data_IF_695845782277
#
_entry.id   IF_695845782277
#
_cell.length_a   1.000
_cell.length_b   1.000
_cell.length_c   1.000
_cell.angle_alpha   90.00
_cell.angle_beta   90.00
_cell.angle_gamma   90.00
#
_symmetry.space_group_name_H-M   'P 1'
#
loop_
_entity.id
_entity.type
_entity.pdbx_description
1 polymer ?
#
# COMPACT_ATOMS: atom_id res chain seq x y z
N UNK A 1 8.23 4.48 8.46
CA UNK A 1 8.01 3.77 7.50
C UNK A 1 8.83 4.55 6.43
N UNK A 2 10.06 4.85 7.00
CA UNK A 2 11.21 4.67 5.82
C UNK A 2 10.99 5.88 4.20
N UNK A 3 9.89 6.92 4.62
CA UNK A 3 9.50 7.78 3.28
C UNK A 3 9.32 8.86 4.02
N UNK A 4 9.59 10.20 3.24
CA UNK A 4 8.50 11.71 3.29
C UNK A 4 7.66 11.88 2.82
N UNK A 5 6.67 12.38 3.84
CA UNK A 5 5.46 12.99 3.12
C UNK A 5 5.57 14.38 3.00
N UNK A 6 4.50 15.04 2.22
CA UNK A 6 3.87 16.08 1.71
C UNK A 6 2.98 16.35 2.09
N UNK A 7 2.18 17.77 2.43
CA UNK A 7 0.99 18.17 2.76
C UNK A 7 0.43 19.58 1.68
N UNK A 8 -0.60 19.76 1.48
CA UNK A 8 -1.02 21.23 0.40
C UNK A 8 -2.53 21.08 0.95
N UNK A 9 -3.08 22.37 1.80
CA UNK A 9 -3.83 22.36 2.05
C UNK A 9 -4.26 23.76 2.19
N UNK A 10 -5.51 24.21 2.27
CA UNK A 10 -6.34 25.81 1.95
C UNK A 10 -6.90 25.68 3.40
N UNK A 11 -6.55 26.71 4.03
CA UNK A 11 -7.39 26.95 5.34
C UNK A 11 -7.18 28.69 5.45
N UNK A 12 -7.90 29.25 6.76
CA UNK A 12 -8.01 30.44 7.39
C UNK A 12 -6.78 30.92 7.07
N UNK A 13 -6.90 32.33 6.55
CA UNK A 13 -5.64 33.24 6.90
C UNK A 13 -4.68 33.51 7.93
N UNK A 14 -5.19 32.97 9.11
CA UNK A 14 -4.44 32.81 10.37
C UNK A 14 -3.96 31.48 10.58
N UNK A 15 -3.68 30.81 9.38
CA UNK A 15 -3.38 29.54 9.69
C UNK A 15 -1.41 29.52 9.70
N UNK A 16 -1.34 28.80 11.15
CA UNK A 16 0.04 28.60 11.10
C UNK A 16 0.03 27.23 11.29
N UNK A 17 1.54 26.85 9.84
CA UNK A 17 2.04 25.52 9.51
C UNK A 17 2.52 24.70 10.24
N UNK A 18 3.02 25.15 11.05
CA UNK A 18 3.91 24.43 12.46
C UNK A 18 3.05 23.42 13.42
N UNK A 19 1.96 24.30 13.95
CA UNK A 19 1.66 23.21 14.77
C UNK A 19 0.72 22.19 14.20
N UNK A 20 0.32 22.26 12.60
CA UNK A 20 -0.49 21.46 12.18
C UNK A 20 0.88 20.30 11.45
N UNK A 21 1.84 20.78 10.90
CA UNK A 21 3.37 19.78 10.91
C UNK A 21 3.10 19.10 12.14
N UNK A 22 3.58 19.67 13.34
CA UNK A 22 3.40 18.49 14.68
C UNK A 22 2.82 17.93 14.98
N UNK A 23 1.38 18.28 14.49
CA UNK A 23 0.07 17.00 14.71
C UNK A 23 0.22 15.94 14.04
N UNK A 24 0.41 16.25 12.24
CA UNK A 24 0.68 15.51 11.90
C UNK A 24 1.54 14.62 11.88
N UNK A 25 3.21 14.90 11.88
CA UNK A 25 4.37 14.40 12.61
C UNK A 25 3.96 13.58 13.79
N UNK A 26 3.67 13.69 14.65
CA UNK A 26 2.89 12.83 16.04
C UNK A 26 1.97 11.92 15.62
N UNK A 27 1.01 12.12 14.72
CA UNK A 27 0.46 11.17 14.20
C UNK A 27 0.91 10.01 13.67
N UNK A 28 1.90 10.39 12.44
CA UNK A 28 2.78 9.48 11.83
C UNK A 28 3.63 8.46 12.83
N UNK A 29 4.04 9.24 13.77
CA UNK A 29 5.03 8.41 14.75
C UNK A 29 4.20 7.32 15.56
N UNK A 30 3.09 7.67 16.02
CA UNK A 30 2.19 6.87 16.61
C UNK A 30 2.02 5.61 15.90
N UNK A 31 1.64 5.76 13.96
CA UNK A 31 1.31 4.62 13.61
C UNK A 31 2.51 3.80 13.18
N UNK A 32 3.74 4.64 13.03
CA UNK A 32 5.13 3.94 13.11
C UNK A 32 5.45 3.06 14.30
N UNK A 33 5.19 3.39 15.37
CA UNK A 33 5.30 2.73 16.65
C UNK A 33 4.34 1.61 16.59
N UNK A 34 2.96 1.31 16.10
CA UNK A 34 2.29 0.15 15.64
C UNK A 34 2.73 -0.71 15.20
N UNK A 35 2.89 -0.48 13.42
CA UNK A 35 2.50 -0.91 12.37
C UNK A 35 4.05 -1.10 11.83
N UNK A 36 5.14 -0.08 11.99
CA UNK A 36 6.38 0.18 11.19
C UNK A 36 7.62 -1.79 11.70
N UNK A 37 7.56 -2.69 10.22
CA UNK A 37 8.25 -3.56 10.28
C UNK A 37 10.35 -3.13 11.01
N UNK A 38 10.43 -1.87 10.53
CA UNK A 38 11.76 -1.30 10.68
C UNK A 38 12.06 -0.91 12.44
N UNK A 39 10.79 -0.77 13.07
CA UNK A 39 11.31 -0.17 14.39
C UNK A 39 11.10 -1.86 15.14
N UNK A 40 12.40 -2.26 15.70
CA UNK A 40 12.45 -3.80 17.01
C UNK A 40 11.16 -3.15 18.16
N UNK A 41 10.69 -2.39 18.38
CA UNK A 41 10.18 -2.14 19.45
C UNK A 41 8.16 -1.94 19.00
N UNK A 42 7.96 -1.65 17.59
CA UNK A 42 6.98 -1.66 17.63
C UNK A 42 5.85 -2.98 18.05
N UNK A 43 4.27 -2.45 17.95
CA UNK A 43 3.65 -3.41 17.95
C UNK A 43 3.60 -4.60 16.99
N UNK A 44 3.84 -4.69 15.81
CA UNK A 44 3.70 -5.46 14.62
C UNK A 44 5.39 -5.72 14.92
N UNK A 45 6.32 -5.62 15.32
CA UNK A 45 7.41 -6.50 15.95
C UNK A 45 7.44 -7.56 17.33
N UNK A 46 6.70 -6.71 18.19
CA UNK A 46 6.31 -7.55 19.24
C UNK A 46 5.54 -8.37 19.06
N UNK A 47 4.37 -8.37 18.10
CA UNK A 47 3.30 -9.62 17.30
C UNK A 47 4.56 -10.87 16.74
N UNK A 48 5.03 -10.08 16.03
CA UNK A 48 6.01 -11.23 15.40
C UNK A 48 7.22 -12.00 15.98
N UNK A 49 7.09 -11.44 17.38
CA UNK A 49 8.20 -12.37 18.18
C UNK A 49 7.14 -13.22 19.61
N UNK A 50 6.07 -13.24 19.47
CA UNK A 50 5.42 -13.94 19.97
C UNK A 50 5.79 -15.66 20.17
N UNK A 51 5.53 -16.05 20.77
CA UNK A 51 5.22 -17.67 20.85
C UNK A 51 3.93 -18.30 20.52
N UNK A 52 3.86 -19.75 20.17
CA UNK A 52 2.95 -20.25 19.35
C UNK A 52 1.84 -20.00 20.33
N UNK A 53 0.47 -19.67 20.49
CA UNK A 53 -0.67 -19.38 21.26
C UNK A 53 -0.82 -18.75 21.98
N UNK A 54 0.00 -17.39 21.96
CA UNK A 54 0.36 -16.43 22.63
C UNK A 54 -0.33 -15.32 21.48
N UNK A 55 -0.86 -13.98 22.21
CA UNK A 55 -2.02 -13.13 21.13
C UNK A 55 -1.70 -12.03 22.29
N UNK A 56 -2.35 -10.59 20.68
CA UNK A 56 -1.89 -9.31 21.76
C UNK A 56 -3.62 -8.91 21.33
N UNK A 57 -4.13 -8.07 22.09
CA UNK A 57 -5.47 -6.79 22.07
C UNK A 57 -4.99 -5.79 20.83
N UNK A 58 -5.32 -5.69 20.05
CA UNK A 58 -4.83 -4.94 18.90
C UNK A 58 -5.23 -3.12 19.17
N UNK A 59 -4.76 -2.34 18.73
CA UNK A 59 -5.11 -0.86 19.35
C UNK A 59 -5.86 -0.61 17.52
N UNK A 60 -7.08 0.64 17.21
CA UNK A 60 -7.52 0.56 16.35
C UNK A 60 -7.22 0.96 15.19
N UNK A 61 -6.06 1.26 14.70
CA UNK A 61 -4.97 1.08 13.37
C UNK A 61 -4.57 0.02 13.36
N UNK A 62 -4.17 -0.82 13.84
CA UNK A 62 -3.36 -2.00 13.92
C UNK A 62 -4.33 -3.06 13.23
N UNK A 63 -5.83 -2.70 14.43
CA UNK A 63 -6.95 -4.06 14.07
C UNK A 63 -7.41 -3.47 12.28
N UNK A 64 -7.72 -1.81 11.87
CA UNK A 64 -8.07 -2.13 10.60
C UNK A 64 -7.06 -2.17 9.66
N UNK A 65 -6.06 -2.29 9.80
CA UNK A 65 -4.86 -2.60 8.55
C UNK A 65 -4.86 -4.16 8.74
N UNK A 66 -5.65 -4.75 9.64
CA UNK A 66 -5.43 -6.57 9.45
C UNK A 66 -6.89 -7.02 9.15
N UNK A 67 -7.67 -6.11 9.24
CA UNK A 67 -9.23 -6.49 8.80
C UNK A 67 -9.18 -6.02 7.35
N UNK A 68 -8.56 -5.13 6.82
CA UNK A 68 -8.85 -5.04 5.42
C UNK A 68 -7.17 -5.94 4.68
N UNK A 69 -6.36 -5.59 5.40
CA UNK A 69 -5.69 -7.07 4.89
C UNK A 69 -6.09 -8.62 4.32
N UNK A 70 -6.75 -9.34 5.47
CA UNK A 70 -7.47 -9.92 5.17
C UNK A 70 -8.64 -10.24 4.62
N UNK A 71 -9.09 -9.13 4.27
CA UNK A 71 -10.17 -9.28 3.40
C UNK A 71 -9.50 -9.33 2.06
N UNK A 72 -8.71 -8.21 1.46
CA UNK A 72 -7.80 -8.06 -0.08
C UNK A 72 -7.05 -9.41 0.18
N UNK A 73 -6.78 -10.44 1.05
CA UNK A 73 -5.98 -11.81 0.72
C UNK A 73 -7.36 -12.93 0.29
N UNK A 74 -8.25 -12.34 0.97
CA UNK A 74 -9.43 -13.55 0.94
C UNK A 74 -9.90 -13.13 -0.93
N UNK A 75 -10.09 -11.93 -1.03
CA UNK A 75 -11.00 -11.66 -2.30
C UNK A 75 -9.89 -11.69 -3.49
N UNK A 76 -8.53 -11.56 -3.15
CA UNK A 76 -7.34 -11.79 -4.00
C UNK A 76 -6.66 -13.26 -4.21
N UNK A 77 -7.84 -14.37 -3.73
CA UNK A 77 -6.98 -15.94 -3.96
C UNK A 77 -5.47 -15.75 -3.40
N UNK A 78 -5.39 -15.05 -2.25
CA UNK A 78 -4.24 -15.17 -1.60
C UNK A 78 -2.88 -14.43 -2.49
N UNK A 79 -3.07 -13.17 -3.24
CA UNK A 79 -2.25 -12.63 -4.00
C UNK A 79 -1.83 -11.41 -2.88
N UNK A 80 -2.46 -11.11 -2.51
CA UNK A 80 -1.78 -10.22 -0.69
C UNK A 80 -2.24 -11.29 0.32
N UNK A 81 -1.14 -11.33 0.63
CA UNK A 81 -0.71 -11.59 2.04
C UNK A 81 -0.02 -10.65 2.94
N UNK A 82 -0.86 -10.95 4.22
CA UNK A 82 0.47 -9.44 5.17
C UNK A 82 1.13 -10.59 5.92
N UNK A 83 1.84 -11.68 5.75
CA UNK A 83 2.28 -12.76 6.67
C UNK A 83 3.77 -12.97 6.03
N UNK A 84 4.30 -12.03 4.93
CA UNK A 84 5.07 -11.68 4.42
C UNK A 84 6.64 -11.23 4.69
N UNK A 85 6.28 -11.11 5.82
CA UNK A 85 7.65 -10.97 6.74
C UNK A 85 9.05 -11.82 6.54
N UNK A 86 8.57 -12.86 7.12
CA UNK A 86 9.81 -13.73 6.58
C UNK A 86 10.24 -13.68 5.41
N UNK A 87 9.32 -14.05 4.43
CA UNK A 87 9.73 -14.16 2.88
C UNK A 87 10.24 -13.23 2.62
N UNK A 88 10.29 -11.87 2.82
CA UNK A 88 10.44 -10.51 2.22
C UNK A 88 11.72 -10.50 3.17
N UNK A 89 12.57 -10.27 4.36
CA UNK A 89 13.51 -10.96 4.81
C UNK A 89 14.48 -12.05 4.03
N UNK A 90 14.26 -13.54 3.85
CA UNK A 90 15.16 -14.33 3.14
C UNK A 90 15.54 -13.76 1.68
N UNK A 91 14.40 -12.58 1.06
CA UNK A 91 15.02 -12.08 -0.64
C UNK A 91 15.60 -11.28 0.10
N UNK A 92 15.94 -10.52 1.02
CA UNK A 92 16.72 -9.37 1.14
C UNK A 92 16.19 -7.97 1.52
N UNK A 93 14.75 -7.96 0.93
CA UNK A 93 13.85 -6.70 0.94
C UNK A 93 13.60 -5.90 2.02
N UNK A 94 13.62 -6.52 2.71
CA UNK A 94 13.42 -6.83 4.48
C UNK A 94 13.92 -5.76 4.92
N UNK A 95 13.75 -5.51 6.40
CA UNK A 95 14.95 -5.24 7.45
C UNK A 95 16.30 -5.36 7.74
N UNK A 96 17.79 -5.05 7.99
CA UNK A 96 18.67 -5.90 7.81
C UNK A 96 18.91 -6.67 8.75
N UNK A 97 19.51 -7.79 8.74
CA UNK A 97 19.34 -9.34 9.52
C UNK A 97 19.01 -10.59 9.04
N UNK A 98 19.16 -11.69 9.65
CA UNK A 98 18.78 -12.68 9.62
C UNK A 98 17.50 -13.14 10.09
N UNK A 99 16.16 -13.28 9.53
CA UNK A 99 15.20 -13.60 9.93
C UNK A 99 15.57 -14.83 11.33
N UNK A 100 14.76 -14.34 12.22
CA UNK A 100 14.69 -15.48 13.26
C UNK A 100 14.72 -16.78 12.80
N UNK A 101 14.96 -17.78 13.74
CA UNK A 101 15.00 -19.06 13.63
C UNK A 101 13.80 -20.03 13.60
N UNK A 102 13.08 -18.64 13.95
CA UNK A 102 11.46 -19.64 14.17
C UNK A 102 10.86 -18.99 13.20
N UNK A 103 11.21 -18.56 12.01
CA UNK A 103 10.32 -17.71 11.20
C UNK A 103 10.07 -18.26 10.09
N UNK A 104 8.74 -18.92 10.13
CA UNK A 104 8.05 -19.89 8.96
C UNK A 104 7.30 -18.64 7.56
N UNK A 105 8.15 -18.86 6.44
CA UNK A 105 7.27 -18.47 5.55
C UNK A 105 6.14 -19.54 4.56
N UNK A 106 5.17 -19.99 5.21
CA UNK A 106 4.20 -20.78 4.29
C UNK A 106 3.70 -20.24 3.68
N UNK A 107 3.28 -20.83 2.32
CA UNK A 107 2.72 -19.95 1.30
C UNK A 107 0.94 -19.92 1.77
N UNK A 108 0.64 -18.82 1.11
CA UNK A 108 -0.53 -18.30 1.71
C UNK A 108 -1.17 -18.21 3.45
N UNK A 109 -0.13 -17.31 3.94
CA UNK A 109 0.07 -18.13 5.41
C UNK A 109 -0.85 -17.31 6.15
N UNK A 110 -1.66 -15.55 5.67
CA UNK A 110 -2.66 -15.34 5.84
C UNK A 110 -4.03 -16.39 6.39
N UNK A 111 -3.67 -17.64 5.86
CA UNK A 111 -4.88 -18.46 6.38
C UNK A 111 -4.65 -18.98 7.68
N UNK A 112 -2.91 -19.17 8.19
CA UNK A 112 -3.33 -19.52 9.51
C UNK A 112 -3.42 -18.43 10.81
N UNK A 113 -3.66 -17.04 10.47
CA UNK A 113 -3.93 -16.29 11.47
C UNK A 113 -5.52 -16.34 12.21
N UNK A 114 -5.25 -16.37 13.24
CA UNK A 114 -6.10 -15.70 14.47
C UNK A 114 -6.86 -14.73 14.65
N UNK A 115 -7.40 -14.09 13.65
CA UNK A 115 -8.14 -12.82 14.03
C UNK A 115 -9.79 -13.40 14.55
N UNK A 116 -9.94 -12.84 15.68
CA UNK A 116 -10.76 -11.98 16.42
C UNK A 116 -11.58 -10.53 16.17
N UNK A 117 -12.10 -10.36 15.19
CA UNK A 117 -12.19 -8.80 15.00
C UNK A 117 -13.44 -8.41 16.25
N UNK A 118 -14.60 -8.87 16.76
CA UNK A 118 -15.45 -8.10 18.16
C UNK A 118 -14.31 -7.94 18.84
N UNK A 119 -13.14 -8.61 19.35
CA UNK A 119 -12.01 -8.36 21.00
C UNK A 119 -11.25 -7.82 20.02
N UNK A 120 -10.33 -7.43 18.99
CA UNK A 120 -9.89 -6.90 18.31
C UNK A 120 -8.30 -7.87 18.73
N UNK A 121 -8.45 -9.03 18.81
CA UNK A 121 -7.42 -10.37 19.07
C UNK A 121 -6.67 -10.72 18.19
N UNK A 122 -5.49 -10.74 18.04
CA UNK A 122 -4.91 -11.13 17.18
C UNK A 122 -4.10 -12.64 18.15
N UNK A 123 -3.71 -13.55 17.30
CA UNK A 123 -3.20 -14.95 18.29
C UNK A 123 -1.93 -15.20 16.99
N UNK A 124 -0.73 -15.34 17.51
CA UNK A 124 0.08 -15.78 16.59
C UNK A 124 0.15 -17.56 16.77
N UNK A 125 0.42 -18.17 15.40
CA UNK A 125 -0.07 -19.20 15.45
C UNK A 125 1.35 -20.04 15.58
N UNK A 126 2.33 -19.93 15.37
CA UNK A 126 3.66 -19.92 15.71
C UNK A 126 4.60 -19.74 14.13
N UNK A 127 5.82 -18.69 14.70
CA UNK A 127 6.80 -18.15 13.57
C UNK A 127 6.08 -17.56 12.47
N UNK A 128 4.82 -17.06 12.09
CA UNK A 128 4.45 -16.05 11.06
C UNK A 128 5.01 -14.89 11.60
N UNK A 129 5.42 -14.00 10.28
CA UNK A 129 5.76 -12.43 10.42
C UNK A 129 4.87 -11.39 9.29
N UNK A 130 4.28 -10.89 10.28
CA UNK A 130 3.26 -9.55 9.66
C UNK A 130 4.67 -8.82 9.11
N UNK A 131 3.66 -8.50 7.53
CA UNK A 131 4.58 -7.11 7.04
C UNK A 131 3.51 -6.33 6.44
N UNK A 132 3.39 -4.90 6.56
CA UNK A 132 2.19 -4.50 6.08
C UNK A 132 2.92 -3.24 5.35
N UNK A 133 4.39 -3.23 4.57
CA UNK A 133 4.38 -2.09 3.82
C UNK A 133 3.67 -2.23 2.58
N UNK A 134 2.74 -3.12 2.07
CA UNK A 134 1.75 -2.91 0.82
C UNK A 134 0.32 -2.21 1.33
N UNK A 135 0.02 -1.69 2.64
CA UNK A 135 -0.84 -1.50 3.42
C UNK A 135 -0.94 -0.19 3.95
N UNK A 136 0.14 -0.38 5.04
CA UNK A 136 0.62 0.71 5.98
C UNK A 136 0.72 1.93 5.46
N UNK A 137 1.13 2.43 4.35
CA UNK A 137 0.98 3.56 4.01
C UNK A 137 -0.11 4.23 3.45
N UNK A 138 -0.76 3.40 2.47
CA UNK A 138 -2.39 4.02 2.56
C UNK A 138 -2.88 4.65 3.34
N UNK A 139 -3.41 3.13 4.50
CA UNK A 139 -3.63 3.42 5.78
C UNK A 139 -3.36 4.71 6.74
N UNK A 140 -2.10 5.01 6.57
CA UNK A 140 -1.10 6.72 6.94
C UNK A 140 -1.92 7.89 6.34
N UNK A 141 -2.22 8.06 5.22
CA UNK A 141 -2.88 8.41 4.01
C UNK A 141 -4.02 9.34 4.66
N UNK A 142 -4.88 7.60 5.01
CA UNK A 142 -5.92 8.35 5.26
C UNK A 142 -6.19 8.53 6.88
N UNK A 143 -5.44 8.53 7.57
CA UNK A 143 -5.14 8.89 8.95
C UNK A 143 -4.98 10.08 8.89
N UNK A 144 -3.88 10.73 8.08
CA UNK A 144 -3.81 11.95 8.44
C UNK A 144 -4.70 13.16 7.69
N UNK A 145 -5.63 12.56 6.14
CA UNK A 145 -6.58 13.31 5.73
C UNK A 145 -7.79 13.36 7.03
N UNK A 146 -8.13 12.16 7.85
CA UNK A 146 -8.88 12.12 8.44
C UNK A 146 -8.68 13.56 10.15
N UNK A 147 -6.96 13.33 10.14
CA UNK A 147 -6.83 14.64 11.12
C UNK A 147 -7.00 15.88 10.91
N UNK A 148 -6.48 15.88 9.38
CA UNK A 148 -6.69 17.05 8.80
C UNK A 148 -8.18 17.92 9.07
N UNK A 149 -9.29 17.28 8.62
CA UNK A 149 -10.52 17.36 8.56
C UNK A 149 -11.05 17.92 10.20
N UNK A 150 -10.22 17.15 10.98
CA UNK A 150 -10.31 17.45 12.85
C UNK A 150 -10.23 18.89 13.24
N UNK A 151 -8.71 18.89 12.38
CA UNK A 151 -8.31 20.32 12.47
C UNK A 151 -8.80 21.80 11.63
N UNK A 152 -9.63 21.66 11.24
CA UNK A 152 -10.57 22.29 10.22
C UNK A 152 -10.03 22.60 9.05
N UNK A 153 -9.11 21.73 8.67
CA UNK A 153 -8.46 21.74 7.16
C UNK A 153 -9.25 20.65 6.35
N UNK A 154 -10.37 20.83 5.61
CA UNK A 154 -10.87 20.05 4.67
C UNK A 154 -10.68 20.32 3.13
N UNK A 155 -9.75 20.90 3.20
CA UNK A 155 -9.09 20.95 1.61
C UNK A 155 -7.73 20.60 1.49
N UNK A 156 -7.66 19.34 1.27
CA UNK A 156 -6.01 19.44 1.12
C UNK A 156 -5.35 18.32 0.31
N UNK A 157 -4.23 18.04 0.30
CA UNK A 157 -3.90 16.54 -0.37
C UNK A 157 -2.74 16.28 0.45
N UNK A 158 -2.81 15.03 0.64
CA UNK A 158 -1.90 14.37 1.54
C UNK A 158 -1.06 13.81 0.59
N UNK A 159 0.30 13.20 0.85
CA UNK A 159 0.87 12.60 0.18
C UNK A 159 2.35 11.67 1.23
N UNK A 160 2.39 10.25 1.08
CA UNK A 160 3.31 9.56 1.70
C UNK A 160 3.88 8.77 1.06
N UNK A 161 4.66 8.63 0.22
CA UNK A 161 5.93 7.83 -0.02
C UNK A 161 5.07 7.07 -1.40
N UNK A 162 4.34 7.91 -2.32
CA UNK A 162 3.96 7.69 -3.45
C UNK A 162 2.17 7.16 -3.29
N UNK A 163 1.86 7.13 -2.02
CA UNK A 163 0.37 7.43 -1.82
C UNK A 163 -0.08 8.67 -1.30
N UNK A 164 -1.22 9.23 -2.51
CA UNK A 164 -1.74 10.40 -2.31
C UNK A 164 -3.35 9.64 -2.26
N UNK A 165 -3.63 11.09 -1.32
CA UNK A 165 -5.30 11.20 -0.90
C UNK A 165 -5.68 12.72 -1.32
N UNK A 166 -6.36 13.08 -2.39
CA UNK A 166 -7.27 14.90 -2.14
C UNK A 166 -8.58 14.63 -1.28
N UNK A 167 -8.86 15.97 -0.75
CA UNK A 167 -10.28 15.88 0.43
C UNK A 167 -10.08 17.26 -0.07
N UNK A 168 -12.17 17.38 -0.68
CA UNK A 168 -12.53 18.66 -0.52
C UNK A 168 -11.63 19.16 -2.17
N UNK A 169 -11.65 20.63 -2.15
CA UNK A 169 -11.83 21.58 -3.72
C UNK A 169 -10.62 22.41 -2.89
N UNK A 170 -9.77 22.94 -4.36
CA UNK A 170 -8.78 24.32 -3.80
C UNK A 170 -9.91 25.47 -4.25
N UNK A 171 -9.22 26.52 -4.07
CA UNK A 171 -10.08 27.47 -4.57
C UNK A 171 -10.53 27.84 -5.92
N UNK A 172 -11.50 28.38 -6.26
CA UNK A 172 -12.48 28.18 -7.67
C UNK A 172 -13.05 26.69 -7.96
N UNK A 173 -13.22 25.85 -6.89
CA UNK A 173 -13.94 24.91 -7.26
C UNK A 173 -13.02 23.56 -7.83
N UNK A 174 -11.13 24.14 -8.09
CA UNK A 174 -10.65 22.84 -8.70
C UNK A 174 -10.39 21.91 -7.74
N UNK A 175 -10.58 20.45 -8.52
CA UNK A 175 -10.14 19.52 -7.65
C UNK A 175 -8.19 19.68 -7.53
N UNK A 176 -7.79 18.28 -6.81
CA UNK A 176 -6.53 18.63 -6.74
C UNK A 176 -6.39 17.38 -7.54
N UNK A 177 -5.37 17.90 -8.91
CA UNK A 177 -4.96 17.41 -10.10
C UNK A 177 -3.13 16.83 -9.66
N UNK A 178 -3.24 15.35 -10.00
CA UNK A 178 -1.89 14.88 -9.28
C UNK A 178 -1.80 14.00 -10.84
N UNK A 179 -0.18 14.21 -11.19
CA UNK A 179 0.17 13.33 -12.29
C UNK A 179 0.84 11.89 -11.73
N UNK A 180 0.10 10.47 -12.24
CA UNK A 180 0.56 9.51 -11.66
C UNK A 180 2.10 9.09 -12.63
N UNK A 181 3.44 8.71 -11.33
CA UNK A 181 4.48 8.75 -12.22
C UNK A 181 4.52 7.38 -12.80
N UNK A 182 5.26 7.90 -14.02
CA UNK A 182 5.47 6.75 -15.04
C UNK A 182 6.84 5.56 -14.39
N UNK A 183 6.67 4.70 -14.73
CA UNK A 183 7.66 3.64 -14.38
C UNK A 183 8.81 3.68 -14.70
N UNK A 184 9.31 4.27 -15.30
CA UNK A 184 10.94 4.85 -16.37
C UNK A 184 10.45 5.87 -16.70
N UNK A 185 11.85 7.03 -16.86
CA UNK A 185 12.09 7.87 -17.56
C UNK A 185 11.97 7.86 -19.25
N UNK A 186 11.96 6.47 -19.67
CA UNK A 186 11.87 6.20 -21.14
C UNK A 186 10.48 5.53 -21.36
N UNK A 187 9.53 5.94 -20.40
CA UNK A 187 7.86 5.62 -20.62
C UNK A 187 7.04 6.36 -21.77
N UNK A 188 7.11 6.03 -22.95
CA UNK A 188 6.57 6.75 -23.85
C UNK A 188 4.95 6.83 -23.45
N UNK A 189 4.36 6.35 -22.41
CA UNK A 189 3.23 6.12 -22.72
C UNK A 189 2.31 7.59 -22.18
N UNK A 190 1.06 8.28 -22.52
CA UNK A 190 0.20 8.96 -21.91
C UNK A 190 0.43 9.69 -20.68
N UNK A 191 1.04 10.62 -19.83
CA UNK A 191 0.85 10.64 -18.86
C UNK A 191 -0.63 10.29 -17.95
N UNK A 192 -1.10 9.72 -16.77
CA UNK A 192 -1.99 10.03 -16.53
C UNK A 192 -2.17 10.56 -15.22
N UNK A 193 -2.83 12.15 -15.89
CA UNK A 193 -3.35 13.17 -14.68
C UNK A 193 -5.05 12.51 -14.58
N UNK A 194 -5.12 12.71 -12.72
CA UNK A 194 -6.26 12.08 -11.90
C UNK A 194 -6.47 13.58 -11.38
N UNK A 195 -7.87 13.46 -11.21
CA UNK A 195 -8.68 14.69 -10.31
C UNK A 195 -8.97 13.67 -9.26
N UNK A 196 -8.25 14.23 -7.72
CA UNK A 196 -8.06 13.71 -6.62
C UNK A 196 -9.63 15.06 -5.97
N UNK A 197 -10.59 14.08 -5.80
CA UNK A 197 -11.86 14.60 -5.00
C UNK A 197 -12.34 13.98 -3.86
N UNK A 198 -11.96 13.74 -2.57
CA UNK A 198 -12.71 12.67 -2.05
C UNK A 198 -11.90 11.13 -2.70
N UNK A 199 -11.07 11.02 -3.14
CA UNK A 199 -10.23 9.95 -3.64
C UNK A 199 -8.47 10.00 -3.31
N UNK A 200 -8.80 8.57 -3.58
CA UNK A 200 -7.11 8.19 -3.13
C UNK A 200 -6.46 7.41 -4.55
N UNK A 201 -5.37 7.88 -4.67
CA UNK A 201 -4.45 7.04 -5.69
C UNK A 201 -3.13 6.45 -4.87
N UNK A 202 -3.06 4.82 -5.06
CA UNK A 202 -1.82 3.92 -4.60
C UNK A 202 -1.20 3.21 -5.66
N UNK A 203 0.16 3.59 -5.50
CA UNK A 203 0.99 2.57 -6.97
C UNK A 203 2.14 1.70 -6.39
N UNK A 204 2.13 0.50 -7.02
CA UNK A 204 2.93 -1.03 -6.94
C UNK A 204 3.27 -0.56 -8.08
N UNK A 205 5.18 -1.19 -7.47
CA UNK A 205 5.78 -0.93 -9.06
C UNK A 205 7.22 -1.48 -8.40
N UNK A 206 8.04 -2.17 -9.67
CA UNK A 206 8.97 -2.73 -10.04
C UNK A 206 10.26 -2.18 -9.76
N UNK A 207 10.44 -0.81 -10.33
CA UNK A 207 11.05 -0.02 -10.49
C UNK A 207 11.91 0.89 -9.64
N UNK A 208 11.68 1.06 -8.39
CA UNK A 208 12.05 1.66 -7.30
C UNK A 208 13.08 0.73 -6.57
N UNK A 209 12.10 -0.43 -5.99
CA UNK A 209 13.17 -1.67 -5.37
C UNK A 209 13.41 -2.77 -6.48
N UNK A 210 14.37 -3.32 -6.14
CA UNK A 210 14.71 -4.82 -7.00
C UNK A 210 16.16 -5.02 -6.68
N UNK A 211 16.61 -6.34 -7.81
CA UNK A 211 17.74 -6.24 -7.59
C UNK A 211 17.76 -7.25 -8.62
N UNK A 212 19.34 -7.82 -8.97
CA UNK A 212 20.24 -8.40 -9.84
C UNK A 212 20.68 -9.45 -9.03
N UNK A 213 20.16 -10.48 -9.84
CA UNK A 213 20.72 -12.14 -9.44
C UNK A 213 22.50 -12.32 -10.62
N UNK A 214 23.00 -13.46 -10.30
CA UNK A 214 23.70 -13.65 -10.82
C UNK A 214 24.13 -13.92 -12.24
N UNK A 215 22.56 -13.90 -12.69
CA UNK A 215 22.07 -14.16 -14.11
C UNK A 215 22.17 -13.11 -15.28
N UNK A 216 22.23 -11.65 -14.08
CA UNK A 216 21.62 -10.58 -14.70
C UNK A 216 20.39 -10.29 -14.89
N UNK A 217 19.82 -11.22 -14.21
CA UNK A 217 17.87 -11.09 -14.43
C UNK A 217 17.55 -9.99 -12.89
N UNK A 218 16.44 -9.40 -13.66
CA UNK A 218 16.05 -8.30 -12.73
C UNK A 218 14.67 -9.06 -11.76
N UNK A 219 15.20 -9.06 -10.34
CA UNK A 219 14.24 -9.72 -9.37
C UNK A 219 13.44 -8.36 -8.50
N UNK A 220 12.17 -8.64 -9.13
CA UNK A 220 11.59 -7.52 -8.15
C UNK A 220 11.01 -7.78 -6.48
N UNK A 221 10.87 -6.67 -5.65
CA UNK A 221 10.50 -6.37 -4.40
C UNK A 221 9.60 -7.22 -4.26
N UNK A 222 8.61 -6.93 -5.20
CA UNK A 222 7.22 -7.70 -5.15
C UNK A 222 7.13 -8.99 -5.34
N UNK A 223 6.63 -9.67 -4.29
CA UNK A 223 6.93 -11.64 -4.15
C UNK A 223 5.47 -12.24 -4.12
N UNK A 224 5.19 -13.19 -4.72
CA UNK A 224 4.04 -14.16 -5.30
C UNK A 224 3.66 -14.91 -3.75
N UNK A 225 2.83 -14.46 -2.89
CA UNK A 225 2.61 -15.55 -1.65
C UNK A 225 2.21 -16.79 -1.84
N UNK A 226 1.93 -17.21 -3.25
CA UNK A 226 1.43 -18.31 -3.91
C UNK A 226 2.36 -19.33 -4.11
N UNK A 227 3.61 -18.70 -4.67
CA UNK A 227 5.27 -19.28 -4.92
C UNK A 227 6.08 -19.07 -4.23
N UNK A 228 6.19 -18.23 -3.16
CA UNK A 228 7.05 -17.53 -2.41
C UNK A 228 8.07 -17.01 -3.62
N UNK A 229 8.10 -16.84 -4.31
CA UNK A 229 9.10 -15.93 -5.55
C UNK A 229 8.82 -14.37 -5.78
N UNK A 230 9.80 -13.60 -5.91
CA UNK A 230 9.32 -12.21 -7.15
C UNK A 230 8.53 -12.71 -8.08
N UNK A 231 7.57 -11.66 -8.27
CA UNK A 231 6.73 -11.56 -9.42
C UNK A 231 7.94 -11.75 -10.93
N UNK A 232 7.12 -11.92 -12.40
CA UNK A 232 8.06 -12.23 -13.06
C UNK A 232 7.08 -12.01 -14.53
N UNK A 233 6.66 -11.03 -14.32
CA UNK A 233 5.30 -11.19 -15.52
C UNK A 233 5.32 -9.87 -16.21
N UNK A 234 6.58 -9.07 -16.15
CA UNK A 234 6.67 -8.02 -17.38
C UNK A 234 5.86 -6.42 -16.73
N UNK A 235 4.87 -6.37 -15.52
CA UNK A 235 4.83 -5.78 -14.68
C UNK A 235 5.57 -4.60 -14.78
N UNK A 236 6.09 -3.52 -14.62
CA UNK A 236 6.18 -2.18 -14.32
C UNK A 236 5.24 -1.47 -12.89
N UNK A 237 3.99 -1.23 -13.32
CA UNK A 237 3.23 -0.37 -12.76
C UNK A 237 2.34 -0.54 -12.55
N UNK A 238 1.35 -0.66 -11.14
CA UNK A 238 -0.07 -1.02 -11.07
C UNK A 238 -0.35 0.20 -10.50
N UNK A 239 -1.19 1.01 -10.67
CA UNK A 239 -1.95 2.18 -9.96
C UNK A 239 -3.26 2.17 -9.66
N UNK A 240 -3.66 2.01 -8.62
CA UNK A 240 -5.32 1.88 -7.99
C UNK A 240 -6.06 2.87 -7.70
N UNK A 241 -7.07 3.36 -7.95
CA UNK A 241 -8.11 4.46 -7.58
C UNK A 241 -8.95 4.19 -6.38
N UNK A 242 -9.40 4.52 -5.49
CA UNK A 242 -10.09 3.95 -4.02
C UNK A 242 -10.52 5.24 -3.40
N UNK A 243 -11.40 5.03 -2.73
CA UNK A 243 -12.46 6.07 -1.74
C UNK A 243 -11.07 6.05 -0.32
N UNK A 244 -10.57 5.12 -0.06
CA UNK A 244 -9.73 4.58 0.93
C UNK A 244 -7.94 4.35 0.70
N UNK A 245 -7.33 5.19 0.66
CA UNK A 245 -5.57 5.04 0.22
C UNK A 245 -5.09 3.29 0.82
N UNK A 246 -5.90 2.93 2.17
CA UNK A 246 -5.58 2.11 2.18
C UNK A 246 -5.92 0.83 1.34
N UNK A 247 -6.89 0.46 0.97
CA UNK A 247 -7.55 0.08 0.06
C UNK A 247 -6.74 -0.42 -1.20
N UNK A 248 -6.70 0.97 -1.99
CA UNK A 248 -6.18 1.62 -2.92
C UNK A 248 -4.39 0.92 -3.06
N UNK A 249 -3.81 1.19 -2.00
CA UNK A 249 -2.19 0.60 -1.41
C UNK A 249 -2.16 -1.34 -1.67
N UNK A 250 -3.24 -1.75 -0.92
CA UNK A 250 -3.26 -3.22 -1.07
C UNK A 250 -3.82 -3.76 -2.51
N UNK A 251 -4.70 -3.17 -3.03
CA UNK A 251 -5.47 -3.50 -4.09
C UNK A 251 -4.21 -3.41 -4.90
N UNK A 252 -3.34 -1.93 -5.08
CA UNK A 252 -2.26 -1.93 -5.95
C UNK A 252 -1.41 -3.30 -6.16
N UNK A 253 -0.78 -3.82 -4.97
CA UNK A 253 0.19 -4.92 -4.26
C UNK A 253 -0.65 -6.09 -4.77
N UNK A 254 -1.80 -6.10 -4.59
CA UNK A 254 -2.20 -7.78 -5.11
C UNK A 254 -2.84 -7.65 -6.99
N UNK A 255 -2.79 -7.21 -7.17
CA UNK A 255 -3.35 -6.76 -8.74
C UNK A 255 -1.93 -6.58 -9.63
N UNK A 256 -0.67 -6.28 -9.06
CA UNK A 256 0.90 -6.12 -9.42
C UNK A 256 1.00 -7.59 -9.58
N UNK A 257 0.76 -8.30 -8.14
CA UNK A 257 1.23 -10.21 -7.42
C UNK A 257 0.46 -10.84 -8.92
N UNK A 258 -0.77 -10.80 -8.98
CA UNK A 258 -1.53 -11.39 -10.17
C UNK A 258 -1.31 -11.18 -11.85
N UNK A 259 -0.52 -10.06 -12.04
CA UNK A 259 -0.10 -10.34 -13.26
C UNK A 259 -1.01 -9.14 -14.18
N UNK A 260 -0.60 -9.04 -15.43
CA UNK A 260 -1.73 -8.32 -16.38
C UNK A 260 -2.95 -9.04 -16.27
N UNK A 261 -3.12 -10.25 -16.86
CA UNK A 261 -4.50 -11.07 -17.45
C UNK A 261 -5.34 -11.32 -16.41
N UNK A 262 -4.78 -11.88 -15.12
CA UNK A 262 -5.21 -12.02 -13.79
C UNK A 262 -5.78 -10.73 -13.01
N UNK A 263 -5.12 -9.86 -12.59
CA UNK A 263 -5.14 -8.81 -12.28
C UNK A 263 -5.78 -7.71 -12.93
N UNK A 264 -6.07 -7.73 -14.42
CA UNK A 264 -7.18 -6.59 -14.57
C UNK A 264 -8.47 -7.74 -14.85
N UNK A 265 -8.59 -8.80 -15.04
CA UNK A 265 -9.83 -9.88 -14.79
C UNK A 265 -10.59 -10.27 -13.41
N UNK A 266 -9.31 -9.56 -12.08
CA UNK A 266 -9.89 -8.98 -10.76
C UNK A 266 -10.28 -7.92 -10.82
N UNK A 267 -9.73 -6.78 -11.17
CA UNK A 267 -9.98 -5.41 -11.03
C UNK A 267 -11.56 -4.91 -11.59
N UNK A 268 -11.32 -5.82 -12.84
CA UNK A 268 -13.23 -5.54 -13.74
C UNK A 268 -14.33 -6.06 -13.08
N UNK A 269 -13.79 -7.34 -11.87
CA UNK A 269 -14.71 -8.56 -11.28
C UNK A 269 -15.20 -7.58 -9.94
N UNK A 270 -14.21 -6.99 -9.62
CA UNK A 270 -14.15 -5.83 -8.33
C UNK A 270 -14.74 -4.69 -8.56
N UNK A 271 -15.22 -4.07 -9.94
CA UNK A 271 -15.27 -2.19 -10.15
C UNK A 271 -14.36 -1.75 -9.77
N UNK A 272 -12.89 -1.91 -9.63
CA UNK A 272 -11.26 -1.22 -9.03
C UNK A 272 -11.03 -0.49 -10.18
N UNK A 273 -11.28 0.63 -10.43
CA UNK A 273 -10.49 1.80 -11.27
C UNK A 273 -8.99 1.52 -11.13
N UNK A 274 -8.39 1.03 -12.13
CA UNK A 274 -6.78 0.19 -11.87
C UNK A 274 -6.29 0.65 -13.15
N UNK A 275 -4.67 0.99 -13.68
CA UNK A 275 -3.74 1.04 -14.84
C UNK A 275 -2.88 0.30 -14.27
N UNK A 276 -2.88 -0.43 -15.22
CA UNK A 276 -1.79 -1.81 -15.04
C UNK A 276 -0.61 -1.28 -16.36
N UNK A 277 0.64 -0.99 -16.34
CA UNK A 277 1.88 -0.51 -17.05
C UNK A 277 2.85 -2.25 -17.37
N UNK A 278 2.66 -1.90 -18.46
CA UNK A 278 3.87 -3.58 -18.67
C UNK A 278 5.18 -3.04 -19.35
N UNK A 279 5.93 -3.78 -19.58
CA UNK A 279 7.21 -3.61 -19.91
C UNK A 279 7.40 -4.70 -21.25
N UNK A 280 7.11 -4.41 -22.68
CA UNK A 280 7.07 -5.49 -23.67
C UNK A 280 8.51 -5.27 -24.66
N UNK A 281 8.74 -6.21 -25.61
CA UNK A 281 10.07 -6.55 -26.07
C UNK A 281 9.70 -4.79 -27.07
N UNK A 282 9.10 -4.22 -27.16
CA UNK A 282 8.70 -3.30 -28.34
C UNK A 282 8.74 -2.00 -27.46
N UNK A 283 8.34 -1.74 -26.25
CA UNK A 283 8.46 -0.45 -25.39
C UNK A 283 7.38 -0.93 -24.42
N UNK A 284 6.30 0.17 -24.43
CA UNK A 284 5.77 0.01 -23.36
C UNK A 284 3.74 0.07 -23.57
N UNK A 285 3.21 -0.83 -22.52
CA UNK A 285 1.52 -0.94 -22.86
C UNK A 285 1.20 -0.61 -21.61
N UNK A 286 0.01 -0.02 -21.59
CA UNK A 286 -0.75 -0.23 -20.23
C UNK A 286 -2.56 -0.49 -20.99
N UNK A 287 -3.12 -1.00 -19.68
CA UNK A 287 -4.26 -1.72 -19.38
C UNK A 287 -4.81 -1.17 -18.66
N UNK A 288 -6.38 -0.42 -18.71
CA UNK A 288 -6.81 0.39 -18.07
C UNK A 288 -8.35 -0.72 -17.39
N UNK A 289 -8.95 -0.81 -16.50
CA UNK A 289 -10.07 -1.36 -16.16
C UNK A 289 -11.51 -0.50 -16.79
N UNK A 290 -12.18 -0.72 -16.74
CA UNK A 290 -13.56 -0.66 -17.65
C UNK A 290 -13.98 0.86 -16.09
N UNK A 291 -14.15 0.63 -14.81
CA UNK A 291 -14.15 1.54 -13.85
C UNK A 291 -13.12 2.91 -14.19
N UNK A 292 -11.58 2.59 -14.31
CA UNK A 292 -10.70 3.71 -14.63
C UNK A 292 -10.94 4.58 -16.09
N UNK A 293 -11.45 3.74 -17.14
CA UNK A 293 -12.20 4.23 -18.24
C UNK A 293 -13.29 5.49 -18.26
N UNK A 294 -14.12 5.05 -17.46
CA UNK A 294 -15.67 5.20 -16.97
C UNK A 294 -15.15 6.71 -16.42
N UNK A 295 -14.35 6.84 -15.54
CA UNK A 295 -13.75 8.02 -14.31
C UNK A 295 -12.88 9.07 -16.06
N UNK A 296 -11.78 8.29 -16.84
CA UNK A 296 -11.70 9.26 -17.41
C UNK A 296 -12.00 9.99 -18.62
N UNK A 297 -13.42 9.15 -19.22
CA UNK A 297 -14.73 9.68 -20.14
C UNK A 297 -14.91 10.73 -19.19
N UNK A 298 -15.39 11.09 -17.80
CA UNK A 298 -16.60 12.20 -17.40
C UNK A 298 -15.59 13.14 -16.84
N UNK A 299 -14.41 12.94 -16.98
CA UNK A 299 -13.90 14.49 -16.75
C UNK A 299 -13.25 14.77 -18.27
N UNK A 300 -13.74 14.54 -19.32
CA UNK A 300 -13.01 15.20 -20.97
C UNK A 300 -14.44 16.20 -21.35
#
# INVERSE_FOLDING_TARGET
MGTGWSLLCYGPAALRPAPVQAAVQARLDALVAELSHWGSDSLLCRFNALAAGEGLDLPPDFAAVIDVALQVAAASGGAFDPCMGALVQRWGFGPPGQPDARARAPLQAWRELHWDAPRRHLRQPGGLMLDFSAIAKGHAVDCISALLVELGLPHHLVEIGGELRGQGLKPEGQPWWVDVEPPAPDCDLPALRIALHQLAVASSGDYRRFRIDEQGRRLSHTLDPRTGRPVAHGLALVSVLHESAMWADAWSTALMVLGPGQGLALAESRGLAARLVLREAGGWRQLLSPALRALLEDEA
#
